data_IF_013836858478
#
_entry.id   IF_013836858478
#
_cell.length_a   1.000
_cell.length_b   1.000
_cell.length_c   1.000
_cell.angle_alpha   90.00
_cell.angle_beta   90.00
_cell.angle_gamma   90.00
#
_symmetry.space_group_name_H-M   'P 1'
#
loop_
_entity.id
_entity.type
_entity.pdbx_description
1 polymer ?
#
# COMPACT_ATOMS: atom_id res chain seq x y z
N UNK A 1 -6.67 -30.52 -25.60
CA UNK A 1 -7.45 -29.83 -25.68
C UNK A 1 -8.33 -30.66 -25.37
N UNK A 2 -10.15 -29.34 -25.16
CA UNK A 2 -11.33 -30.50 -24.61
C UNK A 2 -10.84 -30.81 -23.04
N UNK A 3 -11.79 -30.45 -21.70
CA UNK A 3 -12.71 -30.01 -21.58
C UNK A 3 -13.27 -29.33 -20.61
N UNK A 4 -13.11 -27.68 -20.68
CA UNK A 4 -13.95 -27.04 -19.43
C UNK A 4 -15.16 -26.05 -20.45
N UNK A 5 -15.90 -26.96 -21.12
CA UNK A 5 -16.80 -25.96 -21.81
C UNK A 5 -18.27 -26.62 -21.08
N UNK A 6 -18.51 -27.40 -20.09
CA UNK A 6 -19.52 -28.20 -19.31
C UNK A 6 -20.25 -27.65 -18.37
N UNK A 7 -19.54 -26.59 -17.23
CA UNK A 7 -20.21 -26.59 -16.27
C UNK A 7 -21.28 -25.55 -16.40
N UNK A 8 -22.71 -25.37 -15.84
CA UNK A 8 -23.88 -25.00 -15.87
C UNK A 8 -23.72 -23.11 -14.78
N UNK A 9 -24.21 -22.06 -15.84
CA UNK A 9 -23.83 -20.40 -15.91
C UNK A 9 -24.50 -20.31 -14.59
N UNK A 10 -25.22 -20.77 -13.66
CA UNK A 10 -25.42 -19.78 -12.15
C UNK A 10 -23.98 -20.57 -11.25
N UNK A 11 -23.07 -20.96 -11.42
CA UNK A 11 -22.38 -21.48 -10.36
C UNK A 11 -20.96 -20.59 -10.48
N UNK A 12 -20.82 -19.88 -12.01
CA UNK A 12 -19.56 -19.68 -12.21
C UNK A 12 -19.68 -18.18 -11.07
N UNK A 13 -20.65 -17.51 -11.46
CA UNK A 13 -20.81 -15.98 -10.52
C UNK A 13 -19.63 -16.32 -8.66
N UNK A 14 -20.81 -17.47 -8.20
CA UNK A 14 -20.38 -17.64 -6.71
C UNK A 14 -18.74 -17.82 -6.26
N UNK A 15 -18.00 -18.51 -7.68
CA UNK A 15 -16.77 -19.10 -7.27
C UNK A 15 -15.84 -17.50 -8.07
N UNK A 16 -16.50 -16.80 -9.28
CA UNK A 16 -15.61 -15.57 -9.35
C UNK A 16 -15.71 -14.44 -8.20
N UNK A 17 -17.39 -14.67 -7.41
CA UNK A 17 -17.41 -13.17 -6.51
C UNK A 17 -16.69 -13.73 -5.08
N UNK A 18 -16.12 -15.10 -4.46
CA UNK A 18 -14.94 -15.75 -4.28
C UNK A 18 -13.92 -15.10 -4.10
N UNK A 19 -13.03 -15.86 -5.84
CA UNK A 19 -12.03 -15.15 -5.97
C UNK A 19 -11.80 -13.48 -6.09
N UNK A 20 -13.06 -12.63 -6.41
CA UNK A 20 -12.75 -11.46 -5.98
C UNK A 20 -13.30 -10.92 -4.91
N UNK A 21 -13.53 -11.24 -4.40
CA UNK A 21 -13.42 -11.46 -2.75
C UNK A 21 -12.33 -11.54 -1.95
N UNK A 22 -11.83 -12.36 -2.41
CA UNK A 22 -10.45 -13.10 -1.77
C UNK A 22 -9.34 -11.61 -2.75
N UNK A 23 -9.15 -10.96 -3.84
CA UNK A 23 -8.52 -10.45 -4.48
C UNK A 23 -8.90 -8.80 -3.83
N UNK A 24 -10.13 -8.74 -3.29
CA UNK A 24 -10.06 -7.52 -2.58
C UNK A 24 -9.80 -7.36 -1.26
N UNK A 25 -9.15 -8.68 -0.37
CA UNK A 25 -8.60 -8.76 0.64
C UNK A 25 -6.99 -9.02 0.46
N UNK A 26 -6.55 -9.16 -0.92
CA UNK A 26 -4.85 -9.22 -0.94
C UNK A 26 -4.44 -7.59 -0.80
N UNK A 27 -3.86 -7.54 0.07
CA UNK A 27 -3.05 -6.23 0.59
C UNK A 27 -2.22 -5.08 -0.70
N UNK A 28 -2.08 -6.16 -1.44
CA UNK A 28 -1.00 -5.69 -2.36
C UNK A 28 -2.04 -5.11 -3.48
N UNK A 29 -2.87 -5.80 -3.74
CA UNK A 29 -4.41 -5.46 -4.79
C UNK A 29 -4.71 -4.03 -4.11
N UNK A 30 -5.23 -3.92 -2.96
CA UNK A 30 -5.54 -3.14 -1.93
C UNK A 30 -5.24 -1.88 -2.30
N UNK A 31 -3.84 -1.75 -2.02
CA UNK A 31 -2.86 -0.87 -1.83
C UNK A 31 -2.24 -0.37 -3.59
N UNK A 32 -2.67 -0.94 -4.89
CA UNK A 32 -2.58 -0.89 -6.01
C UNK A 32 -3.98 0.03 -6.47
N UNK A 33 -5.30 -0.22 -5.58
CA UNK A 33 -6.09 -0.23 -6.23
C UNK A 33 -6.30 1.49 -5.18
N UNK A 34 -5.87 1.78 -4.23
CA UNK A 34 -5.70 3.07 -3.17
C UNK A 34 -4.81 3.83 -4.62
N UNK A 35 -3.54 3.44 -4.98
CA UNK A 35 -2.55 4.08 -5.99
C UNK A 35 -3.42 4.63 -7.14
N UNK A 36 -3.98 3.74 -7.47
CA UNK A 36 -5.13 4.31 -9.10
C UNK A 36 -6.13 5.29 -8.33
N UNK A 37 -6.79 5.03 -7.02
CA UNK A 37 -7.90 5.99 -6.76
C UNK A 37 -7.06 7.73 -6.86
N UNK A 38 -6.31 7.12 -6.08
CA UNK A 38 -5.27 8.68 -5.94
C UNK A 38 -4.77 9.16 -7.32
N UNK A 39 -4.38 8.89 -8.25
CA UNK A 39 -4.41 9.09 -9.77
C UNK A 39 -5.34 9.83 -10.47
N UNK A 40 -6.38 8.60 -10.28
CA UNK A 40 -8.11 9.20 -10.64
C UNK A 40 -8.50 10.81 -9.79
N UNK A 41 -7.79 11.32 -8.82
CA UNK A 41 -7.93 12.46 -8.30
C UNK A 41 -9.12 12.11 -6.94
N UNK A 42 -9.34 11.26 -6.77
CA UNK A 42 -10.32 10.69 -5.63
C UNK A 42 -9.94 10.40 -4.43
N UNK A 43 -9.39 11.41 -4.06
CA UNK A 43 -8.96 11.52 -2.39
C UNK A 43 -9.62 10.85 -1.48
N UNK A 44 -11.03 11.30 -0.91
CA UNK A 44 -11.71 10.26 0.30
C UNK A 44 -11.47 8.82 -0.50
N UNK A 45 -11.75 8.26 -1.67
CA UNK A 45 -11.65 6.75 -1.57
C UNK A 45 -10.02 6.34 -1.93
N UNK A 46 -9.43 7.10 -2.28
CA UNK A 46 -8.11 6.62 -1.89
C UNK A 46 -7.65 6.70 -0.87
N UNK A 47 -8.02 7.93 0.26
CA UNK A 47 -7.63 7.44 1.87
C UNK A 47 -8.35 6.21 2.28
N UNK A 48 -9.36 6.03 1.98
CA UNK A 48 -9.23 5.10 2.68
C UNK A 48 -9.09 3.25 2.01
N UNK A 49 -8.88 3.22 0.82
CA UNK A 49 -7.99 2.20 0.66
C UNK A 49 -6.78 2.42 0.69
N UNK A 50 -6.20 3.35 1.37
CA UNK A 50 -4.91 3.39 1.98
C UNK A 50 -4.98 3.03 3.56
N UNK A 51 -5.95 3.49 3.99
CA UNK A 51 -6.15 2.51 5.46
C UNK A 51 -6.35 1.26 5.43
N UNK A 52 -7.21 0.80 4.64
CA UNK A 52 -7.63 -0.47 4.37
C UNK A 52 -5.84 -1.35 4.06
N UNK A 53 -5.21 -0.78 3.29
CA UNK A 53 -3.90 -2.01 2.98
C UNK A 53 -3.49 -1.63 4.42
N UNK A 54 -3.15 -0.80 4.93
CA UNK A 54 -1.90 -0.83 5.70
C UNK A 54 -2.75 -1.29 7.13
N UNK A 55 -4.04 -1.68 7.43
CA UNK A 55 -5.13 -2.43 8.29
C UNK A 55 -4.68 -3.90 8.24
N UNK A 56 -4.92 -4.50 6.62
CA UNK A 56 -4.25 -5.51 5.86
C UNK A 56 -3.49 -6.36 6.61
N UNK A 57 -2.23 -5.16 6.05
CA UNK A 57 -1.02 -5.57 6.29
C UNK A 57 0.23 -4.62 6.89
N UNK A 58 -0.06 -4.10 8.12
CA UNK A 58 0.75 -3.50 8.73
C UNK A 58 2.33 -3.49 8.81
N UNK A 59 2.55 -5.23 8.44
CA UNK A 59 4.04 -4.96 8.71
C UNK A 59 4.55 -4.53 6.90
N UNK A 60 4.14 -4.03 6.06
CA UNK A 60 4.45 -3.84 4.84
C UNK A 60 4.74 -2.05 4.93
N UNK A 61 6.00 -1.71 4.86
CA UNK A 61 6.52 -0.70 4.94
C UNK A 61 6.22 0.52 3.67
N UNK A 62 6.14 -0.13 2.64
CA UNK A 62 6.02 0.31 1.31
C UNK A 62 4.35 0.86 1.43
N UNK A 63 3.56 0.03 1.77
CA UNK A 63 2.11 0.82 2.22
C UNK A 63 1.83 1.93 2.87
N UNK A 64 2.67 1.77 4.38
CA UNK A 64 3.01 3.38 4.93
C UNK A 64 3.58 4.13 4.09
N UNK A 65 4.57 4.36 3.33
CA UNK A 65 5.31 4.83 2.48
C UNK A 65 4.25 5.28 1.36
N UNK A 66 3.76 5.09 1.04
CA UNK A 66 2.24 5.68 -0.13
C UNK A 66 1.60 6.71 0.40
N UNK A 67 0.62 5.84 1.58
CA UNK A 67 0.12 6.41 2.87
C UNK A 67 0.37 8.05 2.90
N UNK A 68 1.68 7.30 3.70
CA UNK A 68 2.41 9.06 4.64
C UNK A 68 2.29 10.30 3.11
N UNK A 69 2.82 9.66 1.92
CA UNK A 69 3.48 10.41 0.93
C UNK A 69 2.14 10.77 0.18
N UNK A 70 0.69 10.35 0.64
CA UNK A 70 -0.59 10.48 -0.12
C UNK A 70 -0.51 11.72 0.82
N UNK A 71 -1.04 11.44 2.18
CA UNK A 71 -1.59 12.41 2.88
C UNK A 71 -1.11 13.91 2.99
N UNK A 72 0.63 13.52 3.19
CA UNK A 72 1.39 15.22 2.97
C UNK A 72 0.86 15.96 1.47
N UNK A 73 0.48 15.42 0.42
CA UNK A 73 -0.07 15.66 -0.83
C UNK A 73 -1.52 16.26 -0.53
N UNK A 74 -2.53 15.59 0.16
CA UNK A 74 -4.03 15.96 0.12
C UNK A 74 -4.46 15.94 1.71
N UNK A 75 -4.00 15.09 3.03
CA UNK A 75 -4.49 15.40 4.34
C UNK A 75 -4.01 16.48 4.97
N UNK A 76 -2.88 17.56 4.20
CA UNK A 76 -1.88 17.82 5.29
C UNK A 76 -0.87 17.72 6.23
N UNK A 77 -0.31 18.37 7.27
CA UNK A 77 0.56 18.15 8.32
C UNK A 77 -0.19 17.26 9.12
N UNK A 78 -1.15 17.08 9.69
CA UNK A 78 -2.00 17.02 10.65
C UNK A 78 -1.73 15.09 10.15
N UNK A 79 -2.79 14.87 9.55
CA UNK A 79 -3.00 13.62 9.14
C UNK A 79 -2.06 12.43 8.66
N UNK A 80 -0.72 13.98 7.89
CA UNK A 80 0.61 13.13 7.67
C UNK A 80 0.92 12.41 9.12
N UNK A 81 1.03 13.45 10.06
CA UNK A 81 1.70 13.16 10.77
C UNK A 81 0.81 11.95 11.72
N UNK A 82 -0.29 11.68 11.84
CA UNK A 82 -1.44 10.35 12.37
C UNK A 82 -1.09 9.36 12.24
N UNK A 83 -0.50 9.20 10.15
CA UNK A 83 0.07 8.18 9.38
C UNK A 83 1.55 7.50 10.16
N UNK A 84 2.26 8.83 9.82
CA UNK A 84 3.35 8.66 10.90
C UNK A 84 3.66 8.03 12.15
N UNK A 85 2.73 8.37 13.14
CA UNK A 85 2.45 7.72 14.71
C UNK A 85 1.97 6.01 14.34
N UNK A 86 0.85 5.98 13.68
CA UNK A 86 0.55 4.81 12.96
C UNK A 86 1.63 3.59 12.41
N UNK A 87 2.57 4.14 11.81
CA UNK A 87 3.31 3.72 11.13
C UNK A 87 5.02 3.02 11.73
N UNK A 88 4.79 4.23 12.75
CA UNK A 88 5.99 3.61 13.76
C UNK A 88 5.35 2.71 14.83
N UNK A 89 4.22 3.10 15.24
CA UNK A 89 3.69 1.67 15.97
C UNK A 89 3.36 0.45 15.51
N UNK A 90 3.55 0.46 14.50
CA UNK A 90 3.31 -0.84 13.77
C UNK A 90 4.51 -1.33 13.20
N UNK A 91 5.69 -0.79 13.28
CA UNK A 91 6.81 -0.93 13.65
C UNK A 91 7.32 -2.22 12.18
N UNK A 92 7.47 -1.68 10.75
CA UNK A 92 7.10 -2.59 9.34
C UNK A 92 8.50 -3.05 8.84
N UNK A 93 8.33 -4.19 8.64
CA UNK A 93 9.75 -4.84 8.58
C UNK A 93 9.85 -5.38 7.15
N UNK A 94 8.40 -5.49 6.55
CA UNK A 94 8.51 -5.95 4.83
C UNK A 94 8.43 -4.69 4.39
N UNK A 95 8.36 -5.19 3.13
CA UNK A 95 8.55 -3.61 1.24
C UNK A 95 9.88 -3.85 0.79
N UNK A 96 9.61 -3.66 -0.66
CA UNK A 96 10.81 -3.73 -1.57
C UNK A 96 11.41 -2.65 -1.20
N UNK A 97 10.65 -1.03 -1.18
CA UNK A 97 12.13 0.12 -1.04
C UNK A 97 11.94 0.26 0.81
N UNK A 98 11.01 -0.22 1.63
CA UNK A 98 11.43 -0.30 2.30
C UNK A 98 12.85 -1.31 3.13
N UNK A 99 12.81 -2.62 2.71
CA UNK A 99 13.76 -3.29 2.74
C UNK A 99 15.15 -2.54 2.71
N UNK A 100 14.73 -2.04 1.38
CA UNK A 100 16.26 -1.33 0.83
C UNK A 100 17.14 -0.52 1.80
N UNK A 101 15.81 0.32 2.36
CA UNK A 101 16.68 1.86 3.26
C UNK A 101 16.77 0.79 4.52
N UNK A 102 16.22 0.30 4.97
CA UNK A 102 15.97 -0.15 7.05
C UNK A 102 17.28 -1.11 6.63
N UNK A 103 17.55 -2.11 5.60
CA UNK A 103 18.83 -2.85 5.49
C UNK A 103 20.30 -2.43 5.46
N UNK A 104 20.16 -0.98 4.76
CA UNK A 104 21.09 -0.02 4.54
C UNK A 104 22.11 0.15 5.45
N UNK A 105 23.65 -0.69 5.90
CA UNK A 105 24.33 0.06 6.66
C UNK A 105 24.63 1.24 7.35
N UNK A 106 24.55 2.49 6.82
CA UNK A 106 24.67 3.66 6.94
C UNK A 106 22.62 3.82 7.47
N UNK A 107 21.71 3.47 7.68
CA UNK A 107 20.97 3.19 8.33
C UNK A 107 20.17 2.57 9.59
N UNK A 108 21.52 1.49 9.91
CA UNK A 108 21.07 0.74 11.25
C UNK A 108 20.92 1.36 11.65
N UNK A 109 20.63 2.41 12.55
CA UNK A 109 20.75 3.04 13.76
C UNK A 109 18.91 3.76 13.73
N UNK A 110 18.71 3.39 12.71
CA UNK A 110 17.56 4.34 12.23
C UNK A 110 16.51 3.87 12.78
N UNK A 111 15.26 4.71 13.60
CA UNK A 111 13.96 4.59 13.53
C UNK A 111 12.75 4.45 12.59
N UNK A 112 12.04 3.52 12.83
CA UNK A 112 10.60 3.68 11.76
C UNK A 112 10.45 5.02 10.99
N UNK A 113 10.26 6.14 11.64
CA UNK A 113 10.08 7.00 10.76
C UNK A 113 11.12 7.45 10.74
N UNK A 114 12.38 7.66 10.40
CA UNK A 114 13.43 8.05 9.46
C UNK A 114 13.68 7.71 8.08
N UNK A 115 13.89 5.85 8.64
CA UNK A 115 13.13 5.20 7.65
C UNK A 115 12.00 5.43 6.47
N UNK A 116 10.85 5.50 6.91
CA UNK A 116 9.61 6.04 5.70
C UNK A 116 10.33 7.13 5.41
N UNK A 117 10.41 8.05 6.27
CA UNK A 117 10.60 9.89 5.64
C UNK A 117 12.00 9.66 4.03
N UNK A 118 12.41 8.43 4.93
CA UNK A 118 13.74 8.73 3.75
C UNK A 118 13.47 7.49 2.05
N UNK A 119 12.47 6.57 2.64
CA UNK A 119 11.78 5.60 2.33
C UNK A 119 10.82 6.35 0.65
N UNK A 120 10.12 7.46 1.24
CA UNK A 120 9.17 8.44 0.74
C UNK A 120 10.04 9.26 -0.49
N UNK A 121 10.96 9.94 0.38
CA UNK A 121 11.85 10.60 -0.33
C UNK A 121 12.62 9.85 -1.67
N UNK A 122 13.18 8.17 -1.52
CA UNK A 122 13.69 7.59 -2.53
C UNK A 122 12.50 7.70 -3.68
N UNK A 123 10.96 6.99 -3.23
CA UNK A 123 10.26 6.84 -4.26
C UNK A 123 9.42 8.35 -5.07
N UNK A 124 10.02 9.20 -4.50
CA UNK A 124 9.79 10.31 -4.98
C UNK A 124 10.85 10.72 -6.26
N UNK A 125 11.96 10.66 -6.36
CA UNK A 125 13.44 10.67 -7.22
C UNK A 125 12.59 9.86 -8.45
N UNK A 126 12.14 8.20 -8.31
CA UNK A 126 11.99 7.02 -9.04
C UNK A 126 11.19 8.06 -10.16
N UNK A 127 9.93 8.66 -9.75
CA UNK A 127 8.85 9.41 -10.60
C UNK A 127 9.12 10.68 -11.92
N UNK A 128 10.84 11.06 -10.91
CA UNK A 128 11.15 12.22 -11.78
C UNK A 128 12.17 11.71 -12.82
N UNK A 129 13.37 10.66 -12.84
CA UNK A 129 14.17 10.02 -13.66
C UNK A 129 13.49 9.21 -15.18
N UNK A 130 12.18 9.13 -15.29
CA UNK A 130 11.64 8.35 -16.65
C UNK A 130 10.93 9.32 -17.45
#
# INVERSE_FOLDING_TARGET
AEAVAMAPRPQRRSKSVDALKRCDNDPYIVAAVANLFWHDRKVDKARSWFNRAVTLEPDVGDFWAHYYRFELQFGGAEAAAAVLARCVAADPRHGEAWTKVSKAVEHARWGTEAVLKRVVADMAKEKTGM
#
